data_IF_865168119846
#
_entry.id   IF_865168119846
#
_cell.length_a   1.000
_cell.length_b   1.000
_cell.length_c   1.000
_cell.angle_alpha   90.00
_cell.angle_beta   90.00
_cell.angle_gamma   90.00
#
_symmetry.space_group_name_H-M   'P 1'
#
loop_
_entity.id
_entity.type
_entity.pdbx_description
1 polymer ?
#
# COMPACT_ATOMS: atom_id res chain seq x y z
N UNK A 1 15.05 31.00 16.88
CA UNK A 1 14.29 32.06 17.09
C UNK A 1 13.30 32.69 17.64
N UNK A 2 12.66 33.29 18.37
CA UNK A 2 11.19 33.61 18.71
C UNK A 2 10.27 33.81 17.59
N UNK A 3 9.35 32.65 17.20
CA UNK A 3 8.34 32.99 16.54
C UNK A 3 7.53 34.41 17.30
N UNK A 4 7.40 35.17 15.69
CA UNK A 4 6.84 36.31 16.36
C UNK A 4 4.95 35.70 15.30
N UNK A 5 4.75 35.02 16.33
CA UNK A 5 3.28 34.47 15.80
C UNK A 5 2.09 36.00 15.63
N UNK A 6 2.11 35.75 14.35
CA UNK A 6 0.71 36.57 14.32
C UNK A 6 -0.49 36.11 15.54
N UNK A 7 -0.98 36.65 16.36
CA UNK A 7 -2.81 36.34 17.02
C UNK A 7 -3.38 36.55 16.36
N UNK A 8 -4.18 35.26 16.05
CA UNK A 8 -5.43 35.51 15.32
C UNK A 8 -6.78 35.03 15.77
N UNK A 9 -8.25 35.74 16.81
CA UNK A 9 -8.71 35.58 17.53
C UNK A 9 -9.60 34.06 16.78
N UNK A 10 -9.34 33.71 15.95
CA UNK A 10 -10.01 32.56 14.08
C UNK A 10 -9.02 31.91 13.73
N UNK A 11 -9.80 30.51 13.87
CA UNK A 11 -8.59 29.74 12.97
C UNK A 11 -8.84 29.44 10.96
N UNK A 12 -9.91 30.04 11.15
CA UNK A 12 -10.17 30.24 9.80
C UNK A 12 -9.16 31.78 9.20
N UNK A 13 -9.59 32.87 9.85
CA UNK A 13 -8.85 33.84 9.52
C UNK A 13 -7.19 33.30 9.27
N UNK A 14 -6.43 32.90 10.40
CA UNK A 14 -5.48 32.55 10.53
C UNK A 14 -5.16 31.87 8.86
N UNK A 15 -5.82 30.98 8.77
CA UNK A 15 -5.57 29.79 7.34
C UNK A 15 -5.36 30.68 6.43
N UNK A 16 -6.55 31.66 6.30
CA UNK A 16 -6.93 32.62 4.73
C UNK A 16 -6.10 33.30 4.98
N UNK A 17 -4.90 34.08 6.14
CA UNK A 17 -4.13 35.30 5.97
C UNK A 17 -2.99 34.11 5.42
N UNK A 18 -2.72 33.06 6.04
CA UNK A 18 -1.38 32.55 5.82
C UNK A 18 -1.40 31.86 3.86
N UNK A 19 -2.82 31.80 3.67
CA UNK A 19 -3.05 31.05 2.23
C UNK A 19 -2.77 32.32 1.12
N UNK A 20 -3.49 33.45 1.75
CA UNK A 20 -3.41 34.31 0.26
C UNK A 20 -1.76 34.83 0.58
N UNK A 21 -1.27 35.28 1.75
CA UNK A 21 0.20 35.28 1.75
C UNK A 21 1.06 34.27 0.84
N UNK A 22 0.78 32.77 1.35
CA UNK A 22 1.56 32.11 0.41
C UNK A 22 1.55 32.37 -1.56
N UNK A 23 -0.25 32.82 -1.74
CA UNK A 23 -0.45 32.84 -3.36
C UNK A 23 0.09 34.30 -3.56
N UNK A 24 0.21 35.81 -2.53
CA UNK A 24 1.28 36.68 -2.85
C UNK A 24 2.52 36.47 -3.26
N UNK A 25 3.02 35.37 -2.49
CA UNK A 25 4.75 35.20 -2.80
C UNK A 25 4.96 34.75 -3.70
N UNK A 26 4.20 33.67 -3.61
CA UNK A 26 3.88 32.62 -5.61
C UNK A 26 4.48 33.60 -6.72
N UNK A 27 2.63 34.47 -6.28
CA UNK A 27 2.78 35.17 -7.54
C UNK A 27 3.80 36.15 -8.22
N UNK A 28 4.60 37.15 -6.81
CA UNK A 28 5.81 37.51 -7.28
C UNK A 28 6.79 36.51 -7.93
N UNK A 29 6.81 35.67 -7.70
CA UNK A 29 8.15 34.84 -8.12
C UNK A 29 7.70 34.10 -9.42
N UNK A 30 6.34 34.53 -9.86
CA UNK A 30 6.01 34.16 -11.20
C UNK A 30 5.69 32.65 -11.16
N UNK A 31 5.10 32.13 -10.04
CA UNK A 31 4.46 30.67 -9.75
C UNK A 31 3.23 30.92 -9.73
N UNK A 32 2.10 30.23 -10.24
CA UNK A 32 0.78 30.53 -10.37
C UNK A 32 0.17 29.58 -9.51
N UNK A 33 -1.01 29.66 -8.76
CA UNK A 33 -1.84 29.00 -7.83
C UNK A 33 -3.10 29.05 -8.01
N UNK A 34 -3.47 27.43 -8.13
CA UNK A 34 -4.35 26.84 -8.71
C UNK A 34 -5.40 25.68 -7.41
N UNK A 35 -6.09 26.07 -7.03
CA UNK A 35 -7.22 25.00 -6.21
C UNK A 35 -8.12 24.45 -7.05
N UNK A 36 -7.45 22.84 -6.36
CA UNK A 36 -8.44 21.61 -6.82
C UNK A 36 -9.28 20.83 -5.47
N UNK A 37 -9.94 21.22 -4.71
CA UNK A 37 -10.44 20.67 -3.69
C UNK A 37 -9.81 21.10 -2.15
N UNK A 38 -8.96 19.75 -2.02
CA UNK A 38 -7.73 19.81 -1.30
C UNK A 38 -6.47 19.87 -1.84
N UNK A 39 -6.47 20.11 -3.16
CA UNK A 39 -4.89 19.95 -3.78
C UNK A 39 -4.59 21.40 -3.83
N UNK A 40 -3.58 21.74 -3.62
CA UNK A 40 -2.81 23.22 -3.85
C UNK A 40 -1.85 22.84 -5.06
N UNK A 41 -2.15 23.59 -6.14
CA UNK A 41 -1.34 23.31 -7.54
C UNK A 41 -0.86 24.61 -7.68
N UNK A 42 0.83 24.17 -7.68
CA UNK A 42 1.65 25.26 -8.10
C UNK A 42 2.47 24.84 -9.60
N UNK A 43 1.70 25.94 -10.68
CA UNK A 43 2.86 25.80 -11.99
C UNK A 43 3.45 27.17 -12.68
N UNK A 44 3.53 27.05 -13.89
CA UNK A 44 4.79 28.51 -14.17
C UNK A 44 3.83 28.57 -15.29
N UNK A 45 2.48 27.97 -15.38
CA UNK A 45 1.51 28.59 -16.31
C UNK A 45 0.37 29.23 -16.10
N UNK A 46 -0.25 30.35 -16.76
CA UNK A 46 -1.58 31.16 -16.08
C UNK A 46 -2.73 29.94 -16.75
N UNK A 47 -3.02 29.12 -15.81
CA UNK A 47 -4.28 28.41 -15.74
C UNK A 47 -5.61 29.26 -15.87
N UNK A 48 -6.43 29.17 -17.17
CA UNK A 48 -7.65 30.10 -16.97
C UNK A 48 -8.48 29.41 -16.44
N UNK A 49 -8.84 28.49 -15.97
CA UNK A 49 -9.82 28.12 -15.50
C UNK A 49 -9.94 27.20 -13.86
N UNK A 50 -9.29 28.31 -13.15
CA UNK A 50 -9.00 27.77 -11.49
C UNK A 50 -9.52 28.56 -10.74
N UNK A 51 -9.99 28.03 -9.25
CA UNK A 51 -10.45 29.30 -8.73
C UNK A 51 -9.14 29.49 -8.05
N UNK A 52 -8.75 30.59 -7.78
CA UNK A 52 -7.49 31.44 -7.55
C UNK A 52 -7.32 31.56 -5.65
N UNK A 53 -8.20 31.29 -4.69
CA UNK A 53 -8.55 31.06 -3.86
C UNK A 53 -9.04 29.90 -3.28
N UNK A 54 -9.30 29.43 -2.23
CA UNK A 54 -9.72 28.11 -1.57
C UNK A 54 -11.07 28.72 -1.30
N UNK A 55 -12.14 27.85 -1.56
CA UNK A 55 -13.44 27.83 -0.79
C UNK A 55 -13.16 27.82 0.69
N UNK A 56 -13.96 28.68 1.50
CA UNK A 56 -14.45 28.63 3.16
C UNK A 56 -14.16 27.05 3.73
N UNK A 57 -14.80 26.18 2.92
CA UNK A 57 -14.86 24.76 3.71
C UNK A 57 -13.83 24.13 2.91
N UNK A 58 -13.41 24.25 2.13
CA UNK A 58 -11.72 23.82 1.91
C UNK A 58 -10.52 23.99 2.37
N UNK A 59 -10.56 25.33 3.43
CA UNK A 59 -9.83 25.78 4.44
C UNK A 59 -9.70 25.02 5.68
N UNK A 60 -11.07 24.23 6.15
CA UNK A 60 -10.82 23.23 7.23
C UNK A 60 -9.86 22.05 6.59
N UNK A 61 -9.77 21.47 5.62
CA UNK A 61 -9.97 20.04 4.98
C UNK A 61 -7.77 19.76 5.29
N UNK A 62 -7.25 18.97 5.86
CA UNK A 62 -5.89 18.36 5.26
C UNK A 62 -5.85 18.78 3.84
N UNK A 63 -4.84 19.50 3.55
CA UNK A 63 -4.18 20.23 2.18
C UNK A 63 -2.91 19.55 1.90
N UNK A 64 -2.91 19.74 0.32
CA UNK A 64 -1.73 18.75 -0.27
C UNK A 64 -1.56 20.05 -1.53
N UNK A 65 -0.07 20.34 -1.12
CA UNK A 65 0.54 21.15 -1.81
C UNK A 65 1.72 20.20 -2.97
N UNK A 66 0.83 20.91 -4.45
CA UNK A 66 1.24 20.43 -5.32
C UNK A 66 2.54 20.66 -5.91
N UNK A 67 3.84 20.42 -6.49
CA UNK A 67 4.47 21.17 -7.85
C UNK A 67 4.51 20.60 -8.92
N UNK A 68 4.33 21.48 -9.38
CA UNK A 68 4.45 21.21 -11.16
C UNK A 68 5.16 21.09 -12.17
N UNK A 69 6.33 20.51 -13.32
CA UNK A 69 6.98 21.03 -14.39
C UNK A 69 8.63 21.63 -13.61
N UNK A 70 8.36 23.11 -13.94
CA UNK A 70 9.36 23.75 -13.57
C UNK A 70 9.30 24.97 -12.43
N UNK A 71 8.29 24.84 -12.02
CA UNK A 71 7.48 26.30 -10.87
C UNK A 71 8.55 25.67 -9.47
N UNK A 72 9.11 24.47 -9.54
CA UNK A 72 10.04 24.03 -8.64
C UNK A 72 11.33 24.99 -8.78
N UNK A 73 11.84 24.24 -9.73
CA UNK A 73 13.26 25.73 -9.78
C UNK A 73 13.20 26.83 -9.63
N UNK A 74 11.84 27.45 -10.33
CA UNK A 74 11.79 28.97 -10.19
C UNK A 74 11.24 28.78 -8.26
N UNK A 75 10.55 28.25 -7.67
CA UNK A 75 10.53 28.66 -5.89
C UNK A 75 11.49 28.06 -5.33
N UNK A 76 12.35 27.28 -5.79
CA UNK A 76 13.71 26.97 -4.65
C UNK A 76 14.95 28.48 -5.57
N UNK A 77 14.84 28.50 -6.71
CA UNK A 77 16.15 29.61 -7.00
C UNK A 77 15.87 30.87 -6.38
N UNK A 78 14.46 30.81 -6.15
CA UNK A 78 13.99 32.44 -5.29
C UNK A 78 14.40 32.27 -3.96
N UNK A 79 14.64 30.71 -2.93
CA UNK A 79 14.28 30.86 -1.92
C UNK A 79 16.38 30.66 -1.63
N UNK A 80 16.94 30.26 -2.45
CA UNK A 80 18.21 30.05 -2.26
C UNK A 80 18.71 31.47 -2.68
N UNK A 81 18.56 32.09 -3.72
CA UNK A 81 19.03 33.66 -4.38
C UNK A 81 18.89 34.81 -3.01
N UNK A 82 17.75 34.42 -2.41
CA UNK A 82 17.50 36.34 -1.58
C UNK A 82 17.36 35.28 -0.22
N UNK A 83 17.75 34.29 0.27
CA UNK A 83 17.90 34.23 1.91
C UNK A 83 16.23 33.72 2.08
N UNK A 84 15.55 33.74 1.50
CA UNK A 84 14.20 33.91 1.61
C UNK A 84 13.26 32.83 2.61
N UNK A 85 14.13 31.61 3.07
CA UNK A 85 14.05 30.71 4.07
C UNK A 85 13.02 31.07 4.98
N UNK A 86 13.51 32.14 5.58
CA UNK A 86 12.62 32.47 7.01
C UNK A 86 11.32 32.70 6.81
N UNK A 87 11.07 33.73 5.25
CA UNK A 87 9.73 33.85 5.36
C UNK A 87 8.87 32.76 4.84
N UNK A 88 9.50 31.80 3.92
CA UNK A 88 8.84 30.53 3.48
C UNK A 88 8.29 29.98 4.43
N UNK A 89 9.39 29.27 5.92
CA UNK A 89 9.47 28.43 6.75
C UNK A 89 8.45 28.95 7.62
N UNK A 90 7.59 30.57 7.50
CA UNK A 90 6.95 31.27 8.45
C UNK A 90 5.60 30.88 7.73
N UNK A 91 5.75 31.13 6.04
CA UNK A 91 4.30 31.40 5.87
C UNK A 91 3.43 29.74 5.77
N UNK A 92 4.96 28.57 5.40
CA UNK A 92 3.63 27.00 5.41
C UNK A 92 3.75 26.55 7.17
N UNK A 93 4.64 27.50 8.42
CA UNK A 93 4.30 26.82 9.50
C UNK A 93 3.11 27.54 9.53
N UNK A 94 2.53 28.81 8.99
CA UNK A 94 1.36 29.26 9.35
C UNK A 94 -0.34 28.27 8.83
N UNK A 95 0.43 27.86 7.16
CA UNK A 95 -0.43 26.86 7.20
C UNK A 95 -0.39 25.14 7.50
N UNK A 96 -0.94 24.84 8.74
CA UNK A 96 -0.38 23.97 9.92
C UNK A 96 -1.60 22.62 9.11
N UNK A 97 -2.25 22.68 8.33
CA UNK A 97 -3.23 21.57 7.67
C UNK A 97 -2.87 21.09 6.23
N UNK A 98 -2.01 21.47 5.74
CA UNK A 98 -0.58 20.66 4.42
C UNK A 98 -0.31 19.56 5.34
N UNK A 99 -0.56 18.27 4.70
CA UNK A 99 -0.08 17.35 5.17
C UNK A 99 0.64 16.38 4.25
N UNK A 100 0.46 16.96 2.84
CA UNK A 100 1.26 16.52 2.11
C UNK A 100 1.78 17.35 1.19
N UNK A 101 3.13 17.04 0.69
CA UNK A 101 3.73 17.23 -0.56
C UNK A 101 3.87 16.29 -1.77
N UNK A 102 3.43 16.89 -3.03
CA UNK A 102 3.40 16.22 -4.23
C UNK A 102 4.39 16.83 -5.09
N UNK A 103 5.04 16.16 -5.93
CA UNK A 103 5.73 16.72 -6.79
C UNK A 103 5.32 15.93 -7.91
N UNK A 104 5.27 16.57 -9.04
CA UNK A 104 4.24 16.01 -10.65
C UNK A 104 5.44 16.23 -11.76
N UNK A 105 5.97 15.85 -12.47
CA UNK A 105 6.48 16.02 -13.60
C UNK A 105 7.77 16.96 -13.03
N UNK A 106 8.33 17.07 -12.12
CA UNK A 106 9.08 17.80 -11.64
C UNK A 106 10.64 17.25 -12.51
N UNK A 107 11.34 18.13 -12.70
CA UNK A 107 12.76 17.61 -13.63
C UNK A 107 13.63 18.27 -11.73
N UNK A 108 13.86 17.31 -11.54
CA UNK A 108 15.80 17.92 -10.32
C UNK A 108 16.71 18.04 -10.64
N UNK A 109 17.25 17.38 -11.77
CA UNK A 109 18.70 17.90 -12.42
C UNK A 109 18.79 18.63 -12.55
N UNK A 110 18.62 19.86 -12.38
CA UNK A 110 18.79 21.30 -12.23
C UNK A 110 18.80 22.17 -10.66
N UNK A 111 18.18 21.17 -9.82
CA UNK A 111 18.34 21.93 -8.59
C UNK A 111 19.34 22.04 -7.44
N UNK A 112 20.33 22.98 -7.90
CA UNK A 112 21.30 23.06 -6.36
C UNK A 112 20.56 22.81 -5.08
N UNK A 113 21.22 21.82 -4.35
CA UNK A 113 20.96 21.60 -2.96
C UNK A 113 19.26 21.29 -3.13
N UNK A 114 19.15 20.36 -4.04
CA UNK A 114 17.79 19.86 -3.40
C UNK A 114 17.33 18.96 -2.65
N UNK A 115 18.21 18.52 -1.51
CA UNK A 115 18.66 18.47 -0.23
C UNK A 115 17.93 19.18 0.50
N UNK A 116 18.39 20.38 0.67
CA UNK A 116 18.01 21.37 1.36
C UNK A 116 16.57 22.04 1.34
N UNK A 117 16.24 21.79 -0.09
CA UNK A 117 15.24 22.42 -0.57
C UNK A 117 13.56 21.55 -0.40
N UNK A 118 13.52 20.50 -0.61
CA UNK A 118 12.90 19.15 -0.28
C UNK A 118 12.23 19.24 1.49
N UNK A 119 13.37 19.46 2.20
CA UNK A 119 13.72 19.50 3.65
C UNK A 119 13.00 20.82 4.14
N UNK A 120 12.70 21.88 3.41
CA UNK A 120 12.14 22.92 3.94
C UNK A 120 10.41 22.83 3.71
N UNK A 121 10.21 22.02 2.81
CA UNK A 121 8.53 21.17 2.80
C UNK A 121 8.18 20.50 4.19
N UNK A 122 9.56 19.63 3.75
CA UNK A 122 9.01 18.54 5.23
C UNK A 122 9.02 19.65 6.96
N UNK A 123 8.51 19.85 7.10
CA UNK A 123 8.94 20.84 8.32
C UNK A 123 7.84 20.49 9.71
N UNK A 124 6.95 19.31 9.45
CA UNK A 124 6.04 19.27 10.57
C UNK A 124 6.34 17.40 10.66
N UNK A 125 5.46 16.98 11.63
CA UNK A 125 6.02 15.61 11.70
C UNK A 125 4.65 15.15 11.07
N UNK A 126 4.28 13.49 10.94
CA UNK A 126 3.40 12.79 10.30
C UNK A 126 3.24 13.31 8.61
N UNK A 127 4.00 14.01 7.99
CA UNK A 127 4.00 14.41 7.01
C UNK A 127 4.00 13.12 5.59
N UNK A 128 3.13 13.77 4.40
CA UNK A 128 3.09 12.58 3.24
C UNK A 128 4.04 13.20 2.29
N UNK A 129 4.74 12.64 1.35
CA UNK A 129 5.71 12.91 0.14
C UNK A 129 5.52 11.97 -0.65
N UNK A 130 5.17 12.19 -1.99
CA UNK A 130 4.69 11.83 -3.01
C UNK A 130 5.63 12.57 -4.50
N UNK A 131 5.80 10.90 -5.37
CA UNK A 131 6.60 11.72 -6.45
C UNK A 131 5.91 10.99 -7.14
N UNK A 132 5.92 11.78 -8.69
CA UNK A 132 4.87 11.81 -9.62
C UNK A 132 5.66 11.93 -10.60
N UNK A 133 5.83 10.93 -11.78
CA UNK A 133 6.19 11.57 -13.21
C UNK A 133 7.77 12.42 -13.08
N UNK A 134 8.57 11.84 -12.29
CA UNK A 134 9.87 12.90 -12.26
C UNK A 134 10.31 12.35 -12.57
N UNK A 135 11.34 13.19 -13.29
CA UNK A 135 12.64 13.02 -14.22
C UNK A 135 14.00 12.98 -13.26
N UNK A 136 14.97 12.28 -13.07
CA UNK A 136 16.05 12.12 -12.44
C UNK A 136 17.61 12.22 -13.17
N UNK A 137 18.48 13.25 -12.41
CA UNK A 137 19.61 12.51 -12.41
C UNK A 137 19.80 12.17 -11.43
N UNK A 138 20.65 10.92 -11.06
CA UNK A 138 20.90 10.22 -10.37
C UNK A 138 20.15 10.27 -8.40
N UNK A 139 20.26 9.43 -7.74
CA UNK A 139 20.46 9.64 -6.34
C UNK A 139 19.65 10.71 -5.79
N UNK A 140 17.91 10.83 -5.74
CA UNK A 140 17.64 12.28 -5.31
C UNK A 140 16.49 11.34 -3.81
N UNK A 141 16.70 9.52 -3.81
CA UNK A 141 15.88 9.19 -2.26
C UNK A 141 17.29 9.25 -1.16
N UNK A 142 18.51 9.51 -1.62
CA UNK A 142 19.14 9.94 -0.59
C UNK A 142 19.15 10.86 -0.43
N UNK A 143 18.61 12.20 -1.39
CA UNK A 143 19.23 13.42 -0.89
C UNK A 143 17.98 14.03 0.04
N UNK A 144 17.27 13.14 0.65
CA UNK A 144 16.32 14.14 1.67
C UNK A 144 17.14 13.36 2.78
N UNK A 145 17.49 14.33 3.36
CA UNK A 145 18.23 14.47 4.51
C UNK A 145 18.06 13.62 5.33
N UNK A 146 18.52 12.92 6.65
CA UNK A 146 18.32 12.01 7.98
C UNK A 146 17.70 13.15 8.80
N UNK A 147 18.25 14.18 9.19
CA UNK A 147 17.60 15.04 10.39
C UNK A 147 16.17 15.25 10.29
N UNK A 148 15.81 15.63 9.25
CA UNK A 148 14.12 16.11 9.10
C UNK A 148 13.38 14.94 8.36
N UNK A 149 13.65 13.67 7.42
CA UNK A 149 13.42 12.64 7.76
C UNK A 149 12.46 12.00 8.46
N UNK A 150 12.65 12.60 9.99
CA UNK A 150 11.61 11.90 11.35
C UNK A 150 10.26 12.51 10.96
N UNK A 151 10.21 13.67 10.29
CA UNK A 151 8.62 14.28 9.84
C UNK A 151 8.02 13.37 8.80
N UNK A 152 8.66 12.55 8.36
CA UNK A 152 7.82 11.74 6.80
C UNK A 152 7.55 10.48 7.85
N UNK A 153 6.09 10.38 7.71
CA UNK A 153 5.63 9.01 7.68
C UNK A 153 5.44 8.09 6.72
N UNK A 154 5.03 9.00 5.59
CA UNK A 154 4.26 8.44 4.32
C UNK A 154 5.14 8.42 3.14
N UNK A 155 5.56 7.57 1.77
CA UNK A 155 6.67 7.72 1.03
C UNK A 155 5.67 7.38 -0.01
N UNK A 156 5.10 7.93 -1.23
CA UNK A 156 4.60 7.22 -2.29
C UNK A 156 5.22 7.85 -3.59
N UNK A 157 6.04 6.69 -4.21
CA UNK A 157 6.63 6.66 -5.47
C UNK A 157 5.72 6.38 -6.45
N UNK A 158 5.75 7.37 -8.04
CA UNK A 158 4.92 6.77 -8.77
C UNK A 158 5.14 7.04 -10.05
N UNK A 159 4.93 6.17 -11.27
CA UNK A 159 5.33 6.33 -12.16
C UNK A 159 7.03 6.89 -12.58
N UNK A 160 8.45 5.83 -11.73
CA UNK A 160 9.31 6.35 -11.53
C UNK A 160 10.03 5.52 -12.01
N UNK A 161 11.16 5.64 -12.76
CA UNK A 161 12.04 4.30 -12.79
C UNK A 161 13.25 4.58 -11.69
N UNK A 162 13.60 3.17 -10.90
CA UNK A 162 14.34 3.56 -9.65
C UNK A 162 15.12 2.97 -9.94
N UNK A 163 16.76 2.79 -9.24
CA UNK A 163 17.74 2.10 -9.13
C UNK A 163 18.22 1.48 -7.78
N UNK A 164 19.01 0.09 -8.17
CA UNK A 164 18.96 -0.37 -6.58
C UNK A 164 19.84 0.67 -6.08
N UNK A 165 20.44 1.97 -5.65
CA UNK A 165 20.83 2.59 -5.36
C UNK A 165 19.74 3.51 -4.54
N UNK A 166 18.68 3.97 -5.30
CA UNK A 166 17.90 4.62 -4.97
C UNK A 166 17.16 4.04 -4.00
N UNK A 167 17.21 2.35 -3.90
CA UNK A 167 16.40 1.63 -3.11
C UNK A 167 17.43 1.80 -2.14
N UNK A 168 18.69 1.39 -1.66
CA UNK A 168 19.64 1.36 -0.64
C UNK A 168 19.24 2.79 -0.35
N UNK A 169 19.15 3.88 -0.34
CA UNK A 169 18.77 5.15 0.03
C UNK A 169 17.87 5.35 1.06
N UNK A 170 16.22 4.23 0.93
CA UNK A 170 15.66 4.11 2.03
C UNK A 170 16.00 3.88 3.09
N UNK A 171 17.43 3.26 3.56
CA UNK A 171 17.45 2.80 4.29
C UNK A 171 18.03 4.12 5.55
N UNK A 172 18.73 5.23 5.00
CA UNK A 172 18.41 7.00 5.74
C UNK A 172 17.28 7.51 6.13
N UNK A 173 15.89 6.41 5.99
CA UNK A 173 15.00 7.11 6.57
C UNK A 173 14.24 6.33 7.90
N UNK A 174 14.63 7.30 8.87
CA UNK A 174 14.09 6.70 10.61
C UNK A 174 12.44 6.01 10.52
N UNK A 175 11.90 7.26 10.11
CA UNK A 175 10.76 7.51 10.33
C UNK A 175 9.33 6.97 9.30
N UNK A 176 9.60 6.06 8.07
CA UNK A 176 8.99 6.23 7.24
C UNK A 176 8.02 4.93 7.65
N UNK A 177 6.73 4.94 8.08
CA UNK A 177 5.59 3.78 8.55
C UNK A 177 5.60 3.56 7.39
N UNK A 178 4.89 3.86 6.16
CA UNK A 178 4.01 3.37 4.90
C UNK A 178 4.89 3.89 3.53
N UNK A 179 5.29 2.83 3.07
CA UNK A 179 5.81 3.07 1.35
C UNK A 179 4.85 2.62 0.94
N UNK A 180 4.86 3.31 -0.33
CA UNK A 180 4.11 2.97 -1.74
C UNK A 180 4.65 2.52 -3.13
N UNK A 181 4.94 2.08 -3.83
CA UNK A 181 5.52 1.80 -5.12
C UNK A 181 4.12 1.49 -6.37
N UNK A 182 3.99 2.76 -6.97
CA UNK A 182 3.26 2.71 -8.12
C UNK A 182 3.33 2.66 -9.21
N UNK A 183 3.47 1.87 -10.62
CA UNK A 183 3.65 1.73 -11.92
C UNK A 183 5.13 2.16 -12.04
N UNK A 184 5.74 2.18 -10.81
CA UNK A 184 7.34 2.15 -11.27
C UNK A 184 8.18 0.85 -11.69
N UNK A 185 9.13 1.38 -12.39
CA UNK A 185 10.18 0.46 -13.22
C UNK A 185 11.59 0.62 -12.18
N UNK A 186 11.84 -0.58 -12.22
CA UNK A 186 13.38 -0.96 -11.36
C UNK A 186 14.26 -1.69 -12.35
N UNK A 187 15.49 -0.70 -12.36
CA UNK A 187 16.60 -1.92 -12.82
C UNK A 187 16.73 -3.41 -12.66
N UNK A 188 17.66 -3.80 -12.97
CA UNK A 188 17.66 -5.17 -12.70
C UNK A 188 19.13 -5.75 -11.83
N UNK A 189 19.50 -4.86 -11.18
CA UNK A 189 20.52 -4.78 -10.37
C UNK A 189 20.01 -5.67 -9.00
N UNK A 190 21.21 -6.30 -8.41
CA UNK A 190 20.39 -6.90 -7.04
C UNK A 190 20.97 -5.63 -6.34
N UNK A 191 20.54 -5.31 -5.03
CA UNK A 191 20.70 -4.33 -4.12
C UNK A 191 21.88 -5.02 -2.89
N UNK A 192 23.11 -3.99 -3.17
CA UNK A 192 24.17 -4.60 -2.77
C UNK A 192 24.24 -4.05 -1.01
N UNK A 193 25.33 -5.15 0.07
CA UNK A 193 24.82 -4.84 1.25
C UNK A 193 24.46 -5.75 2.23
N UNK A 194 24.35 -5.91 3.21
CA UNK A 194 23.80 -6.62 4.33
C UNK A 194 22.60 -4.98 5.44
N UNK A 195 21.90 -4.65 4.65
CA UNK A 195 20.75 -3.47 5.20
C UNK A 195 19.99 -4.52 5.53
N UNK A 196 18.71 -3.76 6.25
CA UNK A 196 17.12 -4.27 7.16
C UNK A 196 16.74 -2.65 6.88
N UNK A 197 15.41 -2.92 5.84
CA UNK A 197 14.30 -2.29 5.95
C UNK A 197 13.57 -2.11 6.54
N UNK A 198 12.76 -1.59 7.70
CA UNK A 198 11.79 -1.69 8.65
C UNK A 198 10.69 -0.76 8.22
N UNK A 199 9.47 -0.97 7.83
CA UNK A 199 8.02 -0.46 7.25
C UNK A 199 7.30 -1.02 8.86
N UNK A 200 5.87 -0.05 9.04
CA UNK A 200 4.47 -0.50 9.57
C UNK A 200 4.21 -1.06 7.85
N UNK A 201 4.14 -0.54 7.00
CA UNK A 201 3.56 -1.16 5.64
C UNK A 201 4.15 -1.03 4.84
N UNK A 202 4.31 -1.64 3.31
CA UNK A 202 4.75 -1.47 2.27
C UNK A 202 3.68 -2.23 1.22
N UNK A 203 3.44 -1.40 0.32
CA UNK A 203 2.80 -1.09 -0.56
C UNK A 203 2.90 -0.98 -2.20
N UNK A 204 3.06 -2.41 -2.97
CA UNK A 204 3.71 -2.40 -4.47
C UNK A 204 1.97 -2.52 -5.73
N UNK A 205 1.60 -1.64 -6.47
CA UNK A 205 0.88 -1.89 -7.25
C UNK A 205 1.36 -1.50 -8.36
N UNK A 206 0.23 -2.15 -9.55
CA UNK A 206 0.40 -2.10 -11.35
C UNK A 206 1.98 -2.04 -11.45
N UNK A 207 2.34 -2.98 -11.04
CA UNK A 207 4.20 -3.22 -11.80
C UNK A 207 4.51 -4.73 -11.43
N UNK A 208 5.52 -4.84 -12.72
CA UNK A 208 6.51 -5.99 -12.89
C UNK A 208 7.68 -5.72 -11.83
N UNK A 209 7.21 -7.04 -11.03
CA UNK A 209 8.65 -7.48 -9.97
C UNK A 209 9.78 -8.06 -10.58
N UNK A 210 11.07 -7.25 -10.82
CA UNK A 210 12.42 -7.87 -11.21
C UNK A 210 13.32 -7.79 -9.99
N UNK A 211 14.53 -8.15 -10.35
CA UNK A 211 15.56 -8.48 -9.22
C UNK A 211 15.66 -7.46 -7.94
N UNK A 212 15.94 -6.32 -8.48
CA UNK A 212 16.00 -5.25 -7.30
C UNK A 212 14.60 -5.52 -6.36
N UNK A 213 13.29 -5.47 -6.75
CA UNK A 213 12.87 -5.37 -6.17
C UNK A 213 12.21 -6.51 -4.93
N UNK A 214 12.65 -7.50 -5.82
CA UNK A 214 13.26 -8.91 -4.88
C UNK A 214 14.15 -8.74 -3.39
N UNK A 215 15.27 -7.79 -4.47
CA UNK A 215 16.24 -8.14 -3.44
C UNK A 215 15.74 -6.88 -2.40
N UNK A 216 15.12 -5.94 -2.63
CA UNK A 216 14.30 -4.84 -1.62
C UNK A 216 13.60 -5.71 -0.40
N UNK A 217 12.46 -6.55 -0.76
CA UNK A 217 11.62 -7.52 -0.10
C UNK A 217 12.14 -8.07 1.19
N UNK A 218 13.20 -9.39 0.41
CA UNK A 218 14.20 -10.25 1.02
C UNK A 218 14.67 -9.06 2.40
N UNK A 219 15.21 -7.97 1.99
CA UNK A 219 15.66 -7.56 2.97
C UNK A 219 14.65 -6.17 3.91
N UNK A 220 13.45 -6.28 3.90
CA UNK A 220 12.38 -5.70 4.62
C UNK A 220 11.48 -6.30 5.79
N UNK A 221 11.46 -5.45 6.66
CA UNK A 221 10.29 -6.26 7.76
C UNK A 221 9.51 -5.17 7.80
N UNK A 222 8.24 -5.73 7.74
CA UNK A 222 6.82 -5.08 7.73
C UNK A 222 5.46 -6.05 8.22
N UNK A 223 4.61 -5.05 9.19
CA UNK A 223 3.79 -5.89 9.72
C UNK A 223 2.75 -6.26 8.74
N UNK A 224 2.47 -5.28 7.44
CA UNK A 224 1.10 -5.07 6.23
C UNK A 224 1.82 -4.59 5.05
N UNK A 225 1.46 -6.16 4.24
CA UNK A 225 1.66 -6.36 3.11
C UNK A 225 0.79 -6.39 1.97
N UNK A 226 0.74 -5.01 0.97
CA UNK A 226 0.02 -4.92 -0.11
C UNK A 226 0.73 -4.96 -1.72
N UNK A 227 0.06 -6.24 -2.69
CA UNK A 227 0.08 -6.17 -3.86
C UNK A 227 -1.18 -6.22 -4.40
N UNK A 228 -1.13 -5.53 -6.04
CA UNK A 228 -2.30 -4.83 -6.61
C UNK A 228 -1.74 -5.38 -8.17
N UNK A 229 -2.50 -5.38 -8.70
CA UNK A 229 -2.12 -6.14 -10.20
C UNK A 229 -0.79 -6.32 -11.08
N UNK A 230 0.25 -6.85 -10.50
CA UNK A 230 1.74 -7.59 -10.31
C UNK A 230 1.66 -8.31 -11.70
N UNK A 231 2.53 -8.32 -12.41
CA UNK A 231 3.00 -9.35 -13.33
C UNK A 231 4.13 -9.47 -12.98
N UNK A 232 4.99 -10.79 -12.04
CA UNK A 232 6.21 -10.99 -11.71
C UNK A 232 6.73 -11.93 -13.29
N UNK A 233 8.27 -11.69 -13.56
CA UNK A 233 8.68 -13.00 -14.15
C UNK A 233 9.43 -13.52 -13.58
N UNK A 234 9.37 -13.17 -12.25
CA UNK A 234 10.56 -14.83 -11.73
C UNK A 234 9.73 -14.89 -10.48
N UNK A 235 9.70 -16.27 -10.07
CA UNK A 235 9.34 -16.81 -8.97
C UNK A 235 10.14 -16.78 -7.98
N UNK A 236 9.42 -16.14 -6.54
CA UNK A 236 9.76 -15.35 -5.60
C UNK A 236 10.38 -16.97 -5.07
N UNK A 237 10.86 -18.29 -5.46
CA UNK A 237 11.45 -18.93 -5.01
C UNK A 237 12.71 -18.90 -4.95
N UNK A 238 12.86 -19.16 -3.13
CA UNK A 238 13.99 -19.48 -2.64
C UNK A 238 14.77 -20.30 -3.49
N UNK A 239 16.10 -19.38 -3.95
CA UNK A 239 17.43 -20.16 -3.85
C UNK A 239 17.99 -19.69 -2.36
N UNK A 240 18.21 -20.92 -1.76
CA UNK A 240 19.16 -21.14 -0.55
C UNK A 240 20.19 -20.82 -0.40
N UNK A 241 20.42 -19.40 0.52
CA UNK A 241 21.26 -18.62 0.88
C UNK A 241 21.34 -19.16 2.27
N UNK A 242 21.01 -20.26 2.84
CA UNK A 242 22.13 -20.96 3.83
C UNK A 242 22.64 -22.15 3.57
N UNK A 243 24.00 -22.27 3.14
CA UNK A 243 24.83 -23.41 2.78
C UNK A 243 24.81 -24.39 1.46
N UNK A 244 25.95 -24.58 1.16
CA UNK A 244 26.49 -25.15 -0.05
C UNK A 244 25.87 -24.95 -1.52
N UNK A 245 26.66 -24.88 -2.48
CA UNK A 245 26.27 -24.47 -3.67
C UNK A 245 27.37 -26.06 -4.59
N UNK A 246 26.17 -26.82 -4.59
CA UNK A 246 25.49 -27.67 -5.34
C UNK A 246 24.98 -28.88 -5.44
N UNK A 247 23.76 -28.01 -6.61
CA UNK A 247 22.59 -28.86 -7.43
C UNK A 247 21.44 -27.97 -7.70
N UNK A 248 22.00 -27.57 -8.61
CA UNK A 248 20.85 -26.85 -9.74
C UNK A 248 20.39 -27.92 -10.48
N UNK A 249 19.02 -28.01 -10.26
CA UNK A 249 18.21 -28.80 -11.67
C UNK A 249 16.72 -27.65 -11.79
N UNK A 250 16.98 -27.70 -12.73
CA UNK A 250 15.97 -27.17 -13.90
C UNK A 250 14.40 -26.82 -12.90
N UNK A 251 14.31 -25.62 -12.57
CA UNK A 251 13.28 -25.21 -12.15
C UNK A 251 12.33 -24.04 -12.74
N UNK A 252 11.04 -24.51 -13.32
CA UNK A 252 9.69 -23.93 -13.98
C UNK A 252 9.76 -22.78 -13.04
N UNK A 253 10.02 -21.68 -12.93
CA UNK A 253 9.87 -20.77 -11.92
C UNK A 253 8.29 -20.05 -12.55
N UNK A 254 7.39 -20.60 -11.08
CA UNK A 254 6.23 -20.07 -10.55
C UNK A 254 5.84 -19.57 -9.46
N UNK A 255 5.53 -17.91 -9.30
CA UNK A 255 5.19 -17.16 -8.23
C UNK A 255 4.47 -18.42 -7.00
N UNK A 256 5.56 -18.05 -5.56
CA UNK A 256 5.13 -19.20 -4.87
C UNK A 256 4.53 -18.35 -3.18
N UNK A 257 3.38 -18.06 -3.40
CA UNK A 257 2.94 -17.54 -1.79
C UNK A 257 3.69 -17.15 -0.87
N UNK A 258 4.17 -18.41 -0.30
CA UNK A 258 4.82 -18.60 1.20
C UNK A 258 6.04 -18.16 0.80
N UNK A 259 6.95 -18.28 -0.14
CA UNK A 259 7.95 -17.85 -0.28
C UNK A 259 8.23 -16.46 -0.02
N UNK A 260 7.36 -15.35 -0.26
CA UNK A 260 7.44 -14.20 -0.06
C UNK A 260 7.35 -13.82 1.66
N UNK A 261 6.14 -15.13 2.17
CA UNK A 261 6.01 -14.67 3.79
C UNK A 261 7.14 -15.21 4.43
N UNK A 262 8.21 -16.04 4.65
CA UNK A 262 9.68 -15.95 4.90
C UNK A 262 10.34 -14.99 4.98
N UNK A 263 10.31 -14.18 4.17
CA UNK A 263 11.11 -12.81 4.27
C UNK A 263 10.25 -12.00 5.57
N UNK A 264 8.92 -11.87 6.20
CA UNK A 264 8.33 -11.09 6.93
C UNK A 264 8.32 -11.76 8.04
N UNK A 265 8.84 -12.30 9.16
CA UNK A 265 8.71 -12.93 10.66
C UNK A 265 7.74 -12.27 11.41
N UNK A 266 7.49 -10.87 11.14
CA UNK A 266 6.85 -9.79 12.38
C UNK A 266 4.92 -10.13 11.45
N UNK A 267 4.92 -10.81 10.02
CA UNK A 267 3.74 -10.58 9.03
C UNK A 267 2.51 -10.69 9.70
N UNK A 268 2.02 -9.36 10.09
CA UNK A 268 -0.19 -9.70 10.41
C UNK A 268 -0.48 -10.04 9.82
N UNK A 269 -0.60 -9.51 8.31
CA UNK A 269 -1.39 -8.85 7.13
C UNK A 269 -0.94 -8.87 5.95
N UNK A 270 -1.34 -9.90 5.46
CA UNK A 270 -1.28 -9.88 3.67
C UNK A 270 -2.28 -9.91 3.37
N UNK A 271 -2.22 -8.81 1.79
CA UNK A 271 -3.21 -8.09 0.51
C UNK A 271 -2.99 -8.90 -0.45
N UNK A 272 -3.75 -9.64 -1.19
CA UNK A 272 -2.90 -9.99 -2.78
C UNK A 272 -4.14 -9.81 -3.68
N UNK A 273 -4.19 -8.61 -4.70
CA UNK A 273 -5.09 -8.60 -5.89
C UNK A 273 -4.84 -8.57 -6.88
N UNK A 274 -5.17 -9.26 -7.75
CA UNK A 274 -5.18 -9.38 -9.55
C UNK A 274 -3.55 -9.77 -9.78
N UNK A 275 -3.16 -10.31 -9.44
CA UNK A 275 -1.85 -11.39 -9.44
C UNK A 275 -1.90 -12.14 -10.06
N UNK A 276 -1.16 -12.46 -10.94
CA UNK A 276 -0.94 -13.35 -12.27
C UNK A 276 -0.42 -14.34 -11.82
N UNK A 277 -0.35 -15.27 -11.74
CA UNK A 277 0.03 -16.76 -11.38
C UNK A 277 0.68 -16.66 -10.13
N UNK A 278 -0.14 -16.95 -9.14
CA UNK A 278 0.31 -17.13 -7.46
C UNK A 278 -0.20 -18.84 -7.24
N UNK A 279 1.07 -19.01 -6.99
CA UNK A 279 1.21 -20.46 -6.50
C UNK A 279 1.07 -20.80 -4.93
N UNK A 280 0.45 -21.94 -4.55
CA UNK A 280 0.94 -22.07 -2.99
C UNK A 280 1.79 -23.26 -2.73
N UNK A 281 3.02 -23.38 -2.83
CA UNK A 281 4.07 -24.39 -2.31
C UNK A 281 4.81 -24.00 -1.07
N UNK A 282 4.46 -25.16 -0.23
CA UNK A 282 5.21 -24.97 1.04
C UNK A 282 6.35 -25.94 0.83
N UNK A 283 8.06 -25.06 1.53
CA UNK A 283 8.69 -25.15 1.33
C UNK A 283 9.66 -25.41 2.87
N UNK A 284 8.90 -25.06 3.92
CA UNK A 284 9.38 -25.14 5.07
C UNK A 284 8.30 -24.61 6.09
N UNK A 285 7.56 -25.90 6.37
CA UNK A 285 6.39 -25.40 7.16
C UNK A 285 6.74 -24.82 8.76
N UNK A 286 7.29 -25.44 9.52
CA UNK A 286 7.95 -24.83 10.44
C UNK A 286 8.34 -23.40 10.61
N UNK A 287 9.10 -22.78 9.75
CA UNK A 287 9.15 -21.81 9.49
C UNK A 287 7.77 -20.61 9.22
N UNK A 288 6.85 -21.26 8.44
CA UNK A 288 5.55 -20.89 8.09
C UNK A 288 4.51 -20.85 9.78
N UNK A 289 4.71 -21.83 10.50
CA UNK A 289 3.94 -21.74 11.88
C UNK A 289 5.20 -20.91 12.77
N UNK A 290 5.88 -20.54 12.38
CA UNK A 290 6.02 -19.09 14.04
C UNK A 290 5.79 -18.15 13.05
N UNK A 291 5.36 -17.86 12.18
CA UNK A 291 4.91 -16.46 11.81
C UNK A 291 3.40 -16.10 12.11
N UNK A 292 3.64 -14.94 12.80
CA UNK A 292 2.67 -14.84 13.50
C UNK A 292 1.13 -13.81 13.04
N UNK A 293 0.90 -14.60 11.41
CA UNK A 293 -0.08 -14.02 10.78
C UNK A 293 -1.72 -14.00 10.57
N UNK A 294 -1.90 -13.40 11.07
CA UNK A 294 -3.79 -13.06 11.43
C UNK A 294 -4.65 -12.74 10.36
N UNK A 295 -3.91 -12.30 9.29
CA UNK A 295 -5.27 -11.83 8.40
C UNK A 295 -4.71 -12.01 6.89
N UNK A 296 -5.35 -12.68 5.97
CA UNK A 296 -5.59 -12.75 4.16
C UNK A 296 -6.31 -12.18 3.62
N UNK A 297 -6.39 -11.95 2.84
CA UNK A 297 -7.03 -11.00 1.38
C UNK A 297 -6.51 -11.53 0.45
N UNK A 298 -7.34 -12.25 -0.52
CA UNK A 298 -7.15 -12.71 -1.62
C UNK A 298 -8.16 -12.38 -2.53
N UNK A 299 -7.96 -11.39 -3.52
CA UNK A 299 -9.14 -10.99 -4.28
C UNK A 299 -8.77 -10.78 -5.94
N UNK A 300 -9.81 -11.55 -6.92
CA UNK A 300 -9.43 -11.24 -8.15
C UNK A 300 -7.86 -12.09 -8.47
N UNK A 301 -7.57 -12.62 -8.24
CA UNK A 301 -6.51 -13.69 -8.79
C UNK A 301 -6.59 -14.39 -9.72
N UNK A 302 -8.19 -15.13 -10.11
CA UNK A 302 -8.17 -15.88 -11.10
C UNK A 302 -8.73 -15.60 -12.36
N UNK A 303 -8.10 -15.01 -13.16
CA UNK A 303 -8.13 -14.51 -15.00
C UNK A 303 -8.24 -15.60 -15.55
N UNK A 304 -9.48 -15.56 -16.54
CA UNK A 304 -9.14 -16.64 -17.24
C UNK A 304 -8.17 -18.29 -17.88
N UNK A 305 -7.37 -17.25 -18.11
CA UNK A 305 -6.28 -18.59 -18.47
C UNK A 305 -5.38 -18.81 -17.38
N UNK A 306 -5.71 -18.59 -16.05
CA UNK A 306 -4.76 -18.45 -14.33
C UNK A 306 -5.09 -19.38 -13.75
N UNK A 307 -4.35 -20.48 -13.16
CA UNK A 307 -4.63 -21.46 -12.03
C UNK A 307 -5.64 -20.67 -10.93
N UNK A 308 -7.28 -21.44 -11.15
CA UNK A 308 -7.99 -21.60 -10.07
C UNK A 308 -7.01 -22.09 -9.13
N UNK A 309 -7.51 -21.21 -7.69
CA UNK A 309 -7.12 -21.67 -6.28
C UNK A 309 -7.86 -22.77 -6.37
N UNK A 310 -6.31 -23.98 -6.31
CA UNK A 310 -6.82 -25.58 -6.35
C UNK A 310 -7.44 -25.99 -4.75
N UNK A 311 -7.57 -26.68 -4.64
CA UNK A 311 -8.26 -27.44 -3.35
C UNK A 311 -6.97 -27.54 -2.03
N UNK A 312 -5.85 -27.85 -2.85
CA UNK A 312 -4.38 -28.32 -2.37
C UNK A 312 -4.15 -26.84 -1.50
N UNK A 313 -4.55 -26.08 -1.97
CA UNK A 313 -3.69 -24.17 -1.99
C UNK A 313 -4.46 -23.96 -0.35
N UNK A 314 -5.92 -24.50 -0.75
CA UNK A 314 -6.73 -23.55 0.37
C UNK A 314 -6.69 -24.36 1.70
N UNK A 315 -6.10 -25.54 1.65
CA UNK A 315 -5.47 -26.87 2.73
C UNK A 315 -4.29 -26.09 3.30
N UNK A 316 -3.26 -25.94 2.38
CA UNK A 316 -1.92 -25.04 2.66
C UNK A 316 -1.86 -24.15 3.45
N UNK A 317 -3.18 -23.28 3.10
CA UNK A 317 -3.31 -21.94 4.33
C UNK A 317 -3.31 -22.00 5.72
N UNK A 318 -3.66 -23.51 5.91
CA UNK A 318 -4.17 -24.26 7.42
C UNK A 318 -2.39 -24.00 8.44
N UNK A 319 -1.15 -23.84 7.45
CA UNK A 319 0.10 -23.54 8.31
C UNK A 319 -0.08 -22.37 9.09
N UNK A 320 -1.10 -21.40 8.75
CA UNK A 320 -0.69 -20.34 9.84
C UNK A 320 -2.04 -20.79 10.85
N UNK A 321 -1.13 -21.07 11.91
CA UNK A 321 -2.30 -21.46 12.98
C UNK A 321 -2.77 -20.50 13.67
N UNK A 322 -2.52 -19.06 14.06
CA UNK A 322 -2.78 -17.71 14.18
C UNK A 322 -3.83 -17.09 13.49
N UNK A 323 -4.19 -17.89 12.49
CA UNK A 323 -5.25 -17.25 11.36
C UNK A 323 -6.43 -16.68 11.60
N UNK A 324 -6.89 -15.46 12.03
CA UNK A 324 -8.01 -15.05 12.70
C UNK A 324 -8.94 -14.38 11.65
N UNK A 325 -8.84 -14.15 10.80
CA UNK A 325 -9.76 -13.40 9.25
C UNK A 325 -9.11 -13.75 7.95
N UNK A 326 -9.81 -14.35 7.22
CA UNK A 326 -9.92 -14.68 5.83
C UNK A 326 -10.90 -14.45 5.22
N UNK A 327 -10.26 -13.60 3.72
CA UNK A 327 -11.31 -13.18 2.58
C UNK A 327 -10.46 -13.99 1.57
N UNK A 328 -11.33 -14.45 0.56
CA UNK A 328 -11.06 -15.12 -0.48
C UNK A 328 -12.21 -14.79 -1.40
N UNK A 329 -11.83 -13.27 -2.00
CA UNK A 329 -13.12 -13.11 -3.13
C UNK A 329 -12.83 -12.84 -4.82
N UNK A 330 -13.57 -13.36 -5.68
CA UNK A 330 -13.39 -13.21 -6.86
C UNK A 330 -12.51 -14.16 -7.30
N UNK A 331 -12.04 -15.32 -6.51
CA UNK A 331 -11.24 -16.39 -6.31
C UNK A 331 -11.80 -17.82 -7.33
N UNK A 332 -13.04 -17.46 -7.98
CA UNK A 332 -13.67 -18.70 -8.46
C UNK A 332 -13.94 -19.86 -8.00
N UNK A 333 -14.17 -19.85 -6.37
CA UNK A 333 -14.38 -21.21 -5.65
C UNK A 333 -15.83 -21.82 -5.94
N UNK A 334 -15.55 -23.07 -6.18
CA UNK A 334 -16.62 -23.74 -6.33
C UNK A 334 -16.93 -24.68 -5.03
N UNK A 335 -18.27 -25.43 -4.59
CA UNK A 335 -18.36 -25.98 -3.87
C UNK A 335 -18.13 -26.50 -3.08
N UNK A 336 -17.33 -27.81 -4.08
CA UNK A 336 -15.58 -28.38 -3.40
C UNK A 336 -15.18 -27.85 -2.26
N UNK A 337 -14.92 -26.21 -2.72
CA UNK A 337 -13.79 -25.63 -1.53
C UNK A 337 -14.66 -25.17 -0.40
N UNK A 338 -15.53 -25.73 -0.08
CA UNK A 338 -15.97 -25.68 1.36
C UNK A 338 -15.58 -26.69 1.76
N UNK A 339 -15.01 -27.93 1.72
CA UNK A 339 -14.73 -29.11 2.17
C UNK A 339 -13.65 -28.41 3.14
N UNK A 340 -12.65 -27.68 2.01
CA UNK A 340 -11.22 -27.87 2.51
C UNK A 340 -10.82 -26.18 3.33
N UNK A 341 -12.00 -25.34 3.33
CA UNK A 341 -12.25 -24.36 4.14
C UNK A 341 -12.78 -24.75 5.75
N UNK A 342 -13.75 -25.98 5.38
CA UNK A 342 -13.78 -26.85 6.95
C UNK A 342 -12.58 -26.90 7.88
N UNK A 343 -11.70 -28.04 6.89
CA UNK A 343 -10.48 -28.36 7.37
C UNK A 343 -9.70 -27.48 7.91
N UNK A 344 -9.77 -26.24 6.94
CA UNK A 344 -9.28 -25.04 7.75
C UNK A 344 -9.64 -24.32 8.52
N UNK A 345 -10.76 -24.27 8.92
CA UNK A 345 -11.62 -23.94 10.53
C UNK A 345 -11.49 -24.60 11.44
N UNK A 346 -11.18 -25.96 11.02
CA UNK A 346 -10.75 -26.89 12.23
C UNK A 346 -9.53 -26.92 13.17
N UNK A 347 -8.46 -26.01 12.29
CA UNK A 347 -7.01 -25.70 12.80
C UNK A 347 -6.97 -24.43 13.47
N UNK A 348 -7.86 -23.86 13.09
CA UNK A 348 -7.84 -22.36 13.72
C UNK A 348 -8.89 -21.61 14.06
N UNK A 349 -8.91 -20.63 15.41
CA UNK A 349 -10.20 -20.17 15.62
C UNK A 349 -10.77 -18.88 14.26
N UNK A 350 -11.25 -18.63 13.40
CA UNK A 350 -11.54 -17.89 12.78
C UNK A 350 -12.45 -17.12 13.02
N UNK A 351 -12.34 -15.54 13.18
CA UNK A 351 -13.43 -14.72 13.58
C UNK A 351 -14.27 -14.58 12.62
N UNK A 352 -13.40 -14.15 11.54
CA UNK A 352 -14.28 -13.76 9.68
C UNK A 352 -13.58 -14.43 8.65
N UNK A 353 -14.82 -14.75 7.61
CA UNK A 353 -14.53 -15.68 6.97
C UNK A 353 -15.41 -14.72 5.81
N UNK A 354 -15.02 -14.30 4.24
CA UNK A 354 -15.38 -13.69 3.43
C UNK A 354 -14.89 -14.24 2.25
N UNK A 355 -16.26 -14.94 1.62
CA UNK A 355 -15.87 -15.82 -0.09
C UNK A 355 -16.89 -15.02 -0.75
N UNK A 356 -17.08 -13.57 -0.75
CA UNK A 356 -17.84 -12.78 -2.13
C UNK A 356 -17.16 -13.53 -3.32
N UNK A 357 -18.13 -13.26 -4.56
CA UNK A 357 -18.00 -13.19 -5.88
C UNK A 357 -17.24 -14.59 -6.57
N UNK A 358 -17.85 -15.63 -5.51
CA UNK A 358 -17.49 -16.83 -5.74
C UNK A 358 -18.32 -18.01 -6.74
N UNK A 359 -18.39 -19.12 -7.29
CA UNK A 359 -19.28 -19.77 -7.68
C UNK A 359 -20.08 -21.31 -7.34
N UNK A 360 -20.19 -21.19 -5.59
CA UNK A 360 -20.73 -21.90 -4.79
C UNK A 360 -22.21 -22.13 -5.05
N UNK A 361 -22.61 -23.06 -5.70
CA UNK A 361 -23.62 -23.28 -5.55
C UNK A 361 -24.35 -24.04 -4.46
N UNK A 362 -23.77 -24.58 -3.82
CA UNK A 362 -24.34 -25.80 -2.93
C UNK A 362 -23.62 -25.77 -2.01
N UNK A 363 -23.77 -26.82 -0.50
CA UNK A 363 -23.22 -26.70 0.36
C UNK A 363 -23.42 -28.37 0.87
N UNK A 364 -21.76 -28.90 0.52
CA UNK A 364 -22.15 -29.97 0.60
C UNK A 364 -22.28 -30.57 2.26
N UNK A 365 -22.98 -31.77 1.90
CA UNK A 365 -23.46 -32.48 3.53
C UNK A 365 -22.13 -32.73 4.37
N UNK A 366 -20.98 -33.15 3.90
CA UNK A 366 -19.72 -32.94 5.03
C UNK A 366 -19.47 -31.61 5.47
N UNK A 367 -19.76 -30.71 4.90
CA UNK A 367 -19.33 -29.11 5.30
C UNK A 367 -20.79 -28.59 6.39
N UNK A 368 -21.44 -29.56 7.16
CA UNK A 368 -22.39 -29.21 8.21
C UNK A 368 -22.07 -28.76 9.22
N UNK A 369 -21.98 -27.55 9.55
CA UNK A 369 -21.68 -26.79 10.80
C UNK A 369 -20.44 -25.89 10.57
N UNK A 370 -19.85 -25.80 9.36
CA UNK A 370 -18.24 -25.13 9.01
C UNK A 370 -18.53 -23.96 9.30
N UNK A 371 -19.36 -22.84 10.09
CA UNK A 371 -19.28 -21.41 10.25
C UNK A 371 -19.36 -21.00 12.11
N UNK A 372 -19.49 -22.61 12.81
CA UNK A 372 -20.48 -22.37 13.88
C UNK A 372 -19.82 -21.93 14.95
N UNK A 373 -18.40 -21.45 14.79
CA UNK A 373 -17.52 -20.77 15.83
C UNK A 373 -16.80 -19.51 15.15
N UNK A 374 -17.40 -19.31 14.18
CA UNK A 374 -17.55 -17.80 12.93
C UNK A 374 -17.91 -16.75 13.47
N UNK A 375 -17.49 -15.88 13.64
CA UNK A 375 -18.72 -13.88 14.20
C UNK A 375 -19.20 -13.75 12.83
N UNK A 376 -18.13 -13.64 12.16
CA UNK A 376 -18.51 -12.84 10.56
C UNK A 376 -18.59 -13.75 9.63
N UNK A 377 -19.76 -13.92 8.41
CA UNK A 377 -19.38 -14.89 7.56
C UNK A 377 -20.04 -14.22 6.70
N UNK A 378 -19.67 -13.87 5.19
CA UNK A 378 -19.91 -12.85 4.29
C UNK A 378 -19.97 -13.90 2.81
N UNK A 379 -20.77 -14.50 2.63
CA UNK A 379 -21.63 -15.25 1.38
C UNK A 379 -21.85 -14.89 -0.15
N UNK A 380 -21.83 -13.31 0.18
CA UNK A 380 -22.65 -12.23 -1.29
C UNK A 380 -22.09 -12.84 -2.06
N UNK A 381 -22.74 -13.05 -3.72
CA UNK A 381 -22.60 -13.05 -4.82
C UNK A 381 -21.66 -14.31 -5.38
N UNK A 382 -22.68 -15.59 -4.71
CA UNK A 382 -21.76 -16.80 -3.80
C UNK A 382 -22.30 -18.02 -5.49
N UNK A 383 -23.54 -17.05 -5.83
CA UNK A 383 -24.56 -18.44 -7.14
C UNK A 383 -25.23 -19.42 -5.97
N UNK A 384 -25.16 -19.26 -5.00
CA UNK A 384 -25.72 -20.31 -4.11
C UNK A 384 -27.33 -20.64 -5.00
N UNK A 385 -27.53 -21.76 -4.60
CA UNK A 385 -28.97 -22.14 -5.08
C UNK A 385 -29.43 -23.30 -3.94
N UNK A 386 -31.02 -23.08 -4.08
CA UNK A 386 -31.79 -24.32 -3.26
C UNK A 386 -31.15 -25.39 -2.51
N UNK A 387 -31.83 -25.16 -0.87
CA UNK A 387 -31.68 -26.64 -0.73
C UNK A 387 -31.00 -26.83 0.60
N UNK A 388 -29.31 -26.58 0.19
CA UNK A 388 -28.22 -26.39 1.13
C UNK A 388 -27.97 -25.93 2.09
N UNK A 389 -28.14 -24.20 2.47
CA UNK A 389 -27.76 -23.86 3.23
C UNK A 389 -28.16 -24.02 4.60
N UNK A 390 -29.33 -24.52 4.92
CA UNK A 390 -29.23 -24.90 6.37
C UNK A 390 -28.15 -25.82 6.88
N UNK A 391 -27.37 -26.56 5.98
CA UNK A 391 -26.02 -27.12 5.97
C UNK A 391 -25.04 -26.39 6.64
N UNK A 392 -25.24 -24.93 5.90
CA UNK A 392 -24.02 -24.36 7.22
C UNK A 392 -23.82 -24.52 8.26
N UNK A 393 -25.39 -24.21 9.01
CA UNK A 393 -25.50 -24.46 10.55
C UNK A 393 -25.48 -25.60 11.10
N UNK A 394 -25.16 -25.85 12.68
CA UNK A 394 -25.36 -27.35 13.34
C UNK A 394 -26.54 -26.96 14.22
N UNK A 395 -27.79 -27.28 13.55
CA UNK A 395 -29.19 -27.20 14.44
C UNK A 395 -29.46 -27.74 16.39
N UNK A 396 -28.25 -28.26 16.11
CA UNK A 396 -28.17 -28.86 17.87
C UNK A 396 -27.05 -28.11 18.77
N UNK A 397 -26.60 -27.01 18.08
CA UNK A 397 -25.62 -26.26 18.87
C UNK A 397 -25.96 -24.63 19.07
N UNK A 398 -25.14 -24.17 19.95
CA UNK A 398 -25.20 -22.63 20.20
C UNK A 398 -24.16 -22.13 18.82
N UNK A 399 -24.75 -21.45 17.81
CA UNK A 399 -23.84 -20.41 17.25
C UNK A 399 -22.91 -19.55 17.35
N UNK A 400 -21.87 -18.99 17.33
CA UNK A 400 -21.17 -18.11 17.41
C UNK A 400 -20.86 -16.41 16.70
N UNK A 401 -21.79 -16.82 15.54
CA UNK A 401 -22.38 -15.93 14.22
C UNK A 401 -23.41 -14.51 14.69
N UNK A 402 -22.37 -13.57 14.61
CA UNK A 402 -23.56 -12.13 14.98
C UNK A 402 -23.55 -11.69 13.40
N UNK A 403 -22.73 -11.81 12.51
CA UNK A 403 -23.53 -10.78 11.02
C UNK A 403 -22.93 -12.13 9.99
N UNK A 404 -24.13 -12.49 8.74
CA UNK A 404 -23.91 -13.42 8.26
C UNK A 404 -24.70 -12.64 6.99
N UNK A 405 -23.91 -12.44 5.78
CA UNK A 405 -24.85 -12.08 4.51
C UNK A 405 -24.82 -12.80 3.18
N UNK A 406 -25.75 -12.93 2.58
CA UNK A 406 -25.80 -13.66 1.82
C UNK A 406 -26.63 -13.07 0.21
N UNK A 407 -26.18 -11.36 0.51
CA UNK A 407 -26.58 -10.47 -0.12
C UNK A 407 -26.47 -11.25 -1.69
N UNK A 408 -27.57 -10.74 -2.67
CA UNK A 408 -27.07 -11.03 -4.73
C UNK A 408 -26.65 -12.92 -4.23
N UNK A 409 -27.30 -13.36 -4.02
CA UNK A 409 -27.94 -14.76 -4.31
C UNK A 409 -29.32 -15.78 -4.67
N UNK A 410 -29.19 -16.21 -5.23
CA UNK A 410 -30.76 -16.65 -5.94
C UNK A 410 -30.96 -17.81 -4.52
N UNK A 411 -31.59 -16.89 -3.50
CA UNK A 411 -32.47 -17.99 -2.61
C UNK A 411 -33.62 -18.43 -3.00
N UNK A 412 -33.89 -19.11 -2.29
CA UNK A 412 -35.67 -19.61 -2.63
C UNK A 412 -36.15 -19.16 -1.25
N UNK A 413 -37.81 -19.31 -0.85
CA UNK A 413 -38.44 -19.26 0.24
C UNK A 413 -38.08 -20.22 1.16
N UNK A 414 -37.60 -21.51 1.12
CA UNK A 414 -37.42 -21.95 2.08
C UNK A 414 -36.13 -21.86 2.84
N UNK A 415 -35.21 -21.40 1.92
CA UNK A 415 -33.75 -21.33 2.47
C UNK A 415 -33.43 -19.76 3.41
N UNK A 416 -34.88 -18.95 2.70
CA UNK A 416 -35.07 -17.51 4.37
C UNK A 416 -35.79 -18.25 5.34
#
# INVERSE_FOLDING_TARGET
MKKNNLNFDNCLIKRFFYMTSLISYLNYINISVCFFGSNIVLDYAYVTYCDIYPKKEELVKELSLQFTGRCLNSFFASINEKNNKILYEWILCGIENIVSITFFECNFSNLINVNESINCLLYKENMSLQLKNCISSKNYIRNINQCRSKNLAKMKLDDLYLTSEDLVSLIEFENIDDIEFDNCIFDEDEIPGKFTFVFLSIKIKNMKIGNSMISFLKRSFSDFLYFENINSMMSFSILNLFSDPEQLVDLNLKENFFDLTYNFPNLIFISIKSVKYLTFKINNKEKLESIGLKRISIKDCCLPNSNILNHSDIEKISVFTNLENLKLQSCNLDSSHLIYIKKLTSHAEFRRIILTNNKIRNVPDECKGIFENTELVILARCDFSAGSIHLLFNVSESCKILTLDFSYNSLNRNDL
#
